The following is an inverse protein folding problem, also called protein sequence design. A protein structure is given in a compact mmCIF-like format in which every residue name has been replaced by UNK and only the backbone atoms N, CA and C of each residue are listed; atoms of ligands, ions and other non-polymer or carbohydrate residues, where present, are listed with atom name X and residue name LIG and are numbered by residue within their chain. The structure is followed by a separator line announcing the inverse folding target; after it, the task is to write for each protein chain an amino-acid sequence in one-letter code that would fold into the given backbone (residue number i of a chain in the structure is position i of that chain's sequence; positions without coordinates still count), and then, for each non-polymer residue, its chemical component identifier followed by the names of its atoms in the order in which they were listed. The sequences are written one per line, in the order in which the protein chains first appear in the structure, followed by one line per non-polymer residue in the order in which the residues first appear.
data_IF_987197016596
#
_entry.id   IF_987197016596
#
_cell.length_a   1.000
_cell.length_b   1.000
_cell.length_c   1.000
_cell.angle_alpha   90.00
_cell.angle_beta   90.00
_cell.angle_gamma   90.00
#
_symmetry.space_group_name_H-M   'P 1'
#
loop_
_entity.id
_entity.type
_entity.pdbx_description
1 polymer ?
#
# COMPACT_ATOMS: atom_id res chain seq x y z
N UNK A 1 27.61 -7.01 -37.33
CA UNK A 1 26.80 -5.79 -37.21
C UNK A 1 25.46 -6.29 -37.14
N UNK A 2 25.02 -6.77 -36.01
CA UNK A 2 23.74 -7.08 -35.62
C UNK A 2 22.38 -6.22 -36.00
N UNK A 3 21.54 -6.70 -36.69
CA UNK A 3 20.51 -5.58 -37.30
C UNK A 3 19.28 -6.38 -36.52
N UNK A 4 18.99 -6.03 -35.95
CA UNK A 4 17.09 -5.86 -35.03
C UNK A 4 16.40 -5.93 -35.94
N UNK A 5 15.95 -6.71 -36.85
CA UNK A 5 14.54 -6.43 -37.43
C UNK A 5 13.28 -6.24 -36.83
N UNK A 6 13.06 -5.21 -36.53
CA UNK A 6 11.75 -4.77 -35.74
C UNK A 6 10.43 -5.14 -37.06
N UNK A 7 10.01 -5.84 -36.63
CA UNK A 7 8.78 -6.53 -37.39
C UNK A 7 7.96 -4.90 -37.93
N UNK A 8 7.39 -4.67 -39.12
CA UNK A 8 6.77 -3.78 -40.00
C UNK A 8 5.35 -4.28 -39.09
N UNK A 9 4.53 -2.09 -38.47
CA UNK A 9 3.24 -2.00 -37.54
C UNK A 9 2.61 -2.67 -38.00
N UNK A 10 2.37 -4.08 -37.78
CA UNK A 10 1.34 -4.89 -37.62
C UNK A 10 0.46 -3.85 -36.02
N UNK A 11 -1.07 -4.14 -36.12
CA UNK A 11 -1.75 -3.84 -35.10
C UNK A 11 -0.87 -4.17 -33.66
N UNK A 12 -0.25 -3.26 -33.15
CA UNK A 12 0.45 -3.05 -32.16
C UNK A 12 -0.89 -3.78 -31.16
N UNK A 13 -0.81 -4.83 -30.69
CA UNK A 13 -1.48 -5.19 -29.69
C UNK A 13 -1.66 -4.54 -28.18
N UNK A 14 -2.73 -3.49 -28.13
CA UNK A 14 -2.38 -2.12 -26.93
C UNK A 14 -3.12 -3.37 -26.03
N UNK A 15 -1.82 -2.96 -25.60
CA UNK A 15 -1.94 -3.93 -23.61
C UNK A 15 -2.95 -2.77 -22.92
N UNK A 16 -4.07 -3.97 -22.55
CA UNK A 16 -5.05 -3.34 -22.35
C UNK A 16 -5.13 -2.40 -20.95
N UNK A 17 -5.73 -1.59 -20.74
CA UNK A 17 -5.36 -0.57 -19.43
C UNK A 17 -3.89 0.30 -19.19
N UNK A 18 -3.28 0.53 -20.86
CA UNK A 18 -2.26 1.32 -20.19
C UNK A 18 -2.42 2.94 -20.22
N UNK A 19 -3.35 3.27 -20.59
CA UNK A 19 -4.28 4.62 -20.67
C UNK A 19 -3.54 5.45 -19.47
N UNK A 20 -3.33 4.67 -18.16
CA UNK A 20 -2.71 4.50 -16.82
C UNK A 20 -2.29 3.78 -16.09
N UNK A 21 -1.38 4.36 -14.87
CA UNK A 21 -0.66 2.48 -14.11
C UNK A 21 -1.99 2.76 -13.52
N UNK A 22 -2.67 3.59 -12.88
CA UNK A 22 -3.91 2.83 -12.06
C UNK A 22 -4.97 2.32 -12.59
N UNK A 23 -5.29 2.30 -13.98
CA UNK A 23 -6.09 1.35 -15.27
C UNK A 23 -5.51 0.07 -15.32
N UNK A 24 -4.48 0.09 -15.39
CA UNK A 24 -3.52 -1.07 -16.00
C UNK A 24 -3.46 -1.85 -15.08
N UNK A 25 -3.51 -1.26 -13.24
CA UNK A 25 -3.24 -2.28 -11.86
C UNK A 25 -4.79 -3.22 -11.84
N UNK A 26 -5.44 -2.24 -12.34
CA UNK A 26 -7.02 -2.32 -11.88
C UNK A 26 -7.45 -3.53 -13.16
N UNK A 27 -6.91 -3.31 -14.24
CA UNK A 27 -6.77 -4.50 -15.47
C UNK A 27 -5.99 -5.94 -14.77
N UNK A 28 -5.04 -5.26 -14.21
CA UNK A 28 -4.35 -6.65 -13.93
C UNK A 28 -4.78 -7.84 -13.04
N UNK A 29 -5.96 -6.89 -11.62
CA UNK A 29 -5.88 -7.30 -10.73
C UNK A 29 -7.56 -8.05 -11.50
N UNK A 30 -7.98 -7.44 -11.86
CA UNK A 30 -9.72 -8.02 -12.33
C UNK A 30 -9.35 -8.81 -13.02
N UNK A 31 -8.28 -9.04 -14.56
CA UNK A 31 -8.53 -10.22 -15.46
C UNK A 31 -7.24 -11.13 -14.84
N UNK A 32 -5.83 -10.87 -14.30
CA UNK A 32 -5.21 -11.95 -13.91
C UNK A 32 -5.14 -12.16 -12.62
N UNK A 33 -5.48 -11.72 -11.63
CA UNK A 33 -4.80 -12.00 -10.26
C UNK A 33 -6.07 -12.39 -9.53
N UNK A 34 -7.26 -11.93 -9.90
CA UNK A 34 -8.71 -12.83 -9.95
C UNK A 34 -8.57 -14.34 -9.94
N UNK A 35 -8.59 -14.59 -11.17
CA UNK A 35 -8.10 -16.16 -11.14
C UNK A 35 -7.00 -16.65 -10.35
N UNK A 36 -6.25 -16.08 -9.57
CA UNK A 36 -5.49 -16.77 -8.44
C UNK A 36 -6.18 -17.86 -7.69
N UNK A 37 -6.08 -19.26 -7.76
CA UNK A 37 -6.94 -19.67 -6.42
C UNK A 37 -6.11 -19.70 -5.17
N UNK A 38 -5.32 -19.02 -4.92
CA UNK A 38 -4.51 -18.66 -3.41
C UNK A 38 -5.72 -17.71 -2.60
N UNK A 39 -5.75 -17.85 -1.81
CA UNK A 39 -6.97 -17.18 -1.05
C UNK A 39 -6.02 -16.44 -0.06
N UNK A 40 -4.21 -16.33 -0.27
CA UNK A 40 -3.40 -15.35 0.15
C UNK A 40 -2.61 -14.85 -1.13
N UNK A 41 -2.82 -13.54 -0.95
CA UNK A 41 -1.89 -12.26 -1.77
C UNK A 41 -0.67 -11.79 -1.05
N UNK A 42 -0.26 -11.57 -1.67
CA UNK A 42 1.23 -10.30 -1.10
C UNK A 42 1.29 -9.47 -2.62
N UNK A 43 1.92 -8.10 -2.24
CA UNK A 43 2.42 -6.93 -3.27
C UNK A 43 3.40 -6.48 -3.00
N UNK A 44 3.92 -6.22 -3.73
CA UNK A 44 5.40 -6.08 -4.05
C UNK A 44 5.08 -4.54 -5.20
N UNK A 45 4.97 -3.50 -4.64
CA UNK A 45 5.03 -2.48 -5.19
C UNK A 45 6.10 -1.38 -5.54
N UNK A 46 6.35 -0.71 -6.08
CA UNK A 46 7.53 0.38 -6.01
C UNK A 46 6.60 1.36 -7.00
N UNK A 47 7.85 2.57 -5.79
CA UNK A 47 7.25 4.11 -6.25
C UNK A 47 5.32 4.19 -6.56
N UNK A 48 5.61 4.89 -7.61
CA UNK A 48 4.00 5.15 -7.82
C UNK A 48 2.56 3.93 -8.26
N UNK A 49 3.45 2.70 -8.52
CA UNK A 49 3.02 1.63 -8.44
C UNK A 49 1.84 1.24 -7.56
N UNK A 50 2.74 1.30 -5.86
CA UNK A 50 1.96 1.57 -4.53
C UNK A 50 0.69 2.08 -5.09
N UNK A 51 1.09 3.46 -5.46
CA UNK A 51 -0.47 4.43 -5.09
C UNK A 51 -0.90 3.83 -6.03
N UNK A 52 -1.04 3.22 -7.78
CA UNK A 52 -1.95 2.56 -8.51
C UNK A 52 -2.42 1.10 -7.69
N UNK A 53 -1.50 0.33 -7.23
CA UNK A 53 -2.29 -0.89 -6.65
C UNK A 53 -3.61 -0.29 -5.46
N UNK A 54 -2.91 0.89 -4.13
CA UNK A 54 -3.69 1.06 -3.47
C UNK A 54 -4.92 1.56 -3.91
N UNK A 55 -5.00 2.66 -5.11
CA UNK A 55 -6.02 2.94 -5.62
C UNK A 55 -6.76 1.97 -5.99
N UNK A 56 -6.89 1.10 -6.98
CA UNK A 56 -7.49 0.13 -7.48
C UNK A 56 -7.76 -0.92 -6.23
N UNK A 57 -6.94 -1.21 -5.30
CA UNK A 57 -7.80 -1.64 -4.14
C UNK A 57 -8.80 -1.34 -3.55
N UNK A 58 -8.74 -0.08 -3.01
CA UNK A 58 -9.97 0.77 -2.64
C UNK A 58 -11.04 1.16 -3.51
N UNK A 59 -11.01 1.06 -4.97
CA UNK A 59 -12.57 0.84 -5.88
C UNK A 59 -12.85 -0.46 -6.28
N UNK A 60 -12.03 -1.38 -5.38
CA UNK A 60 -12.77 -2.64 -5.10
C UNK A 60 -12.61 -3.73 -4.00
N UNK A 61 -12.70 -2.93 -2.77
CA UNK A 61 -12.55 -2.66 -1.24
C UNK A 61 -12.83 -4.08 -0.95
N UNK A 62 -14.36 -4.56 -1.22
CA UNK A 62 -15.00 -5.67 -0.52
C UNK A 62 -14.14 -6.67 -1.22
N UNK A 63 -13.79 -6.93 -2.82
CA UNK A 63 -13.49 -7.93 -3.18
C UNK A 63 -11.99 -8.73 -2.89
N UNK A 64 -11.39 -6.95 -2.49
CA UNK A 64 -9.49 -7.29 -2.21
C UNK A 64 -9.20 -7.58 -0.62
N UNK A 65 -10.28 -7.00 0.15
CA UNK A 65 -9.84 -6.80 1.67
C UNK A 65 -9.26 -8.08 2.32
N UNK A 66 -9.96 -9.28 2.14
CA UNK A 66 -9.87 -10.49 2.59
C UNK A 66 -9.06 -11.43 1.92
N UNK A 67 -8.53 -11.31 0.87
CA UNK A 67 -7.73 -11.87 -0.40
C UNK A 67 -6.01 -11.50 -0.19
N UNK A 68 -6.12 -10.06 -0.10
CA UNK A 68 -4.55 -9.58 -0.08
C UNK A 68 -4.49 -9.86 1.47
N UNK A 69 -3.32 -10.41 2.18
CA UNK A 69 -2.22 -10.34 3.00
C UNK A 69 -1.28 -9.07 3.46
N UNK A 70 -0.55 -8.82 2.65
CA UNK A 70 -0.12 -7.61 2.78
C UNK A 70 0.70 -6.62 1.31
N UNK A 71 0.99 -5.75 1.90
CA UNK A 71 1.60 -5.13 0.97
C UNK A 71 2.71 -4.36 1.31
N UNK A 72 3.90 -4.54 0.36
CA UNK A 72 5.03 -3.88 0.58
C UNK A 72 5.58 -2.64 -0.44
N UNK A 73 5.94 -1.24 -0.02
CA UNK A 73 5.82 -0.59 -0.66
C UNK A 73 6.95 0.49 -0.71
N UNK A 74 7.81 -0.13 -1.90
CA UNK A 74 8.95 0.91 -2.12
C UNK A 74 9.48 2.18 -2.52
N UNK A 75 9.80 3.05 -1.71
CA UNK A 75 9.96 4.28 -2.01
C UNK A 75 8.64 5.12 -2.76
N UNK A 76 7.60 4.75 -2.27
CA UNK A 76 6.71 5.03 -2.55
C UNK A 76 5.80 6.25 -1.67
N UNK A 77 5.52 7.41 -2.09
CA UNK A 77 4.80 8.48 -1.79
C UNK A 77 2.94 8.46 -2.15
N UNK A 78 2.88 7.45 -1.60
CA UNK A 78 0.97 7.21 -1.82
C UNK A 78 0.16 7.94 -0.64
N UNK A 79 -0.68 7.94 -0.53
CA UNK A 79 -0.97 8.81 0.63
C UNK A 79 -2.40 7.98 0.60
N UNK A 80 -3.06 8.01 1.95
CA UNK A 80 -4.42 7.64 2.54
C UNK A 80 -5.64 9.00 2.76
N UNK A 81 -4.78 9.93 2.28
CA UNK A 81 -5.43 11.36 2.45
C UNK A 81 -6.13 11.60 1.27
N UNK A 82 -7.69 11.40 1.34
CA UNK A 82 -8.36 11.24 0.00
C UNK A 82 -9.40 10.04 -0.70
N UNK A 83 -8.59 9.24 -0.06
CA UNK A 83 -9.77 7.36 -0.03
C UNK A 83 -11.47 8.02 0.57
N UNK A 84 -11.96 7.69 0.01
CA UNK A 84 -13.80 7.54 0.64
C UNK A 84 -14.58 6.31 1.07
N UNK A 85 -12.83 5.64 0.99
CA UNK A 85 -13.98 3.71 1.58
C UNK A 85 -13.12 3.77 3.01
N UNK A 86 -14.73 3.69 3.89
CA UNK A 86 -15.18 3.05 4.65
C UNK A 86 -14.17 1.76 5.04
N UNK A 87 -13.27 2.39 6.02
CA UNK A 87 -12.27 0.79 6.94
C UNK A 87 -11.09 0.66 6.12
N UNK A 88 -10.46 1.67 4.73
CA UNK A 88 -9.69 1.28 3.84
C UNK A 88 -8.37 2.33 4.51
N UNK A 89 -8.42 3.25 5.37
CA UNK A 89 -7.01 3.47 6.21
C UNK A 89 -6.77 2.87 7.16
N UNK A 90 -7.67 2.34 8.28
CA UNK A 90 -7.54 1.00 8.75
C UNK A 90 -6.88 -0.49 8.38
N UNK A 91 -7.22 -0.82 7.39
CA UNK A 91 -6.58 -1.74 6.22
C UNK A 91 -5.10 -1.37 5.50
N UNK A 92 -5.24 -0.32 5.34
CA UNK A 92 -3.86 0.43 5.09
C UNK A 92 -3.01 0.29 6.24
N UNK A 93 -3.12 0.79 7.22
CA UNK A 93 -2.13 0.68 9.04
C UNK A 93 -1.98 -0.81 8.94
N UNK A 94 -2.99 -1.47 8.99
CA UNK A 94 -2.84 -2.96 9.40
C UNK A 94 -2.37 -3.91 7.84
N UNK A 95 -2.29 -3.40 7.09
CA UNK A 95 -1.60 -4.68 5.94
C UNK A 95 -0.25 -3.98 5.07
N UNK A 96 -0.12 -2.62 5.21
CA UNK A 96 1.25 -2.11 4.25
C UNK A 96 2.10 -1.29 5.08
N UNK A 97 3.44 -1.82 4.18
CA UNK A 97 4.36 -1.27 5.21
C UNK A 97 5.25 -0.73 3.80
N UNK A 98 5.74 0.64 4.34
CA UNK A 98 6.61 1.40 3.24
C UNK A 98 8.30 0.86 3.39
N UNK A 99 8.75 1.15 2.57
CA UNK A 99 10.57 0.67 2.12
C UNK A 99 11.13 1.82 1.80
N UNK A 100 11.67 2.58 2.38
CA UNK A 100 12.47 4.14 2.25
C UNK A 100 14.21 3.73 2.37
N UNK A 101 14.48 4.48 1.50
CA UNK A 101 15.77 5.26 1.61
C UNK A 101 16.05 5.79 3.00
N UNK A 102 17.31 5.74 3.58
CA UNK A 102 17.64 6.26 4.51
C UNK A 102 19.27 6.25 4.34
N UNK A 103 19.71 6.64 5.67
CA UNK A 103 21.15 6.56 6.02
C UNK A 103 21.83 5.70 6.39
N UNK A 104 22.46 5.22 6.44
CA UNK A 104 22.89 3.37 6.81
C UNK A 104 22.53 3.37 8.52
N UNK A 105 23.11 4.66 9.44
CA UNK A 105 22.03 4.53 10.86
C UNK A 105 21.15 4.83 11.58
N UNK A 106 20.18 4.65 10.02
CA UNK A 106 18.56 4.36 10.62
C UNK A 106 18.33 3.43 9.85
N UNK A 107 19.21 2.50 9.59
CA UNK A 107 18.67 1.08 8.86
C UNK A 107 17.87 0.15 10.09
N UNK A 108 17.25 -0.28 10.19
CA UNK A 108 16.46 -1.69 10.17
C UNK A 108 14.84 -0.10 11.51
N UNK A 109 15.65 0.79 11.42
CA UNK A 109 14.51 1.27 11.96
C UNK A 109 13.13 1.75 10.91
N UNK A 110 11.86 1.64 12.21
CA UNK A 110 10.43 1.63 12.01
C UNK A 110 10.05 3.36 12.14
N UNK A 111 8.92 3.54 11.48
CA UNK A 111 8.46 4.95 11.62
C UNK A 111 7.49 5.30 11.04
N UNK A 112 6.05 5.79 11.81
CA UNK A 112 4.93 5.69 11.25
C UNK A 112 4.83 6.96 10.29
N UNK A 113 4.34 7.34 9.59
CA UNK A 113 4.01 8.06 7.99
C UNK A 113 2.63 8.46 8.03
N UNK A 114 2.10 9.78 8.75
CA UNK A 114 0.69 10.02 8.93
C UNK A 114 -0.03 10.50 7.30
N UNK A 115 0.59 10.72 6.41
CA UNK A 115 -0.31 10.84 5.24
C UNK A 115 -0.55 9.99 4.53
N UNK A 116 0.68 8.47 4.64
CA UNK A 116 0.62 6.93 4.29
C UNK A 116 0.03 6.28 4.72
N UNK A 117 -0.20 6.67 5.97
CA UNK A 117 -1.41 5.40 6.72
C UNK A 117 -0.83 4.27 7.59
N UNK A 118 0.60 4.39 7.34
CA UNK A 118 1.27 3.12 7.34
C UNK A 118 2.78 3.22 7.87
N UNK A 119 3.76 2.18 8.54
CA UNK A 119 4.22 2.39 8.73
C UNK A 119 5.67 2.38 7.60
N UNK A 120 6.44 3.04 7.80
CA UNK A 120 7.76 3.03 6.77
C UNK A 120 8.89 2.46 7.79
N UNK A 121 9.74 1.26 6.53
CA UNK A 121 11.17 0.81 7.26
C UNK A 121 12.33 1.57 6.47
N UNK A 122 13.27 1.93 7.32
CA UNK A 122 14.18 2.63 6.69
C UNK A 122 15.48 1.37 6.62
N UNK A 123 15.88 1.11 4.97
CA UNK A 123 16.51 0.27 4.31
C UNK A 123 18.36 0.58 4.53
N UNK A 124 18.66 1.73 5.13
CA UNK A 124 19.99 2.21 5.35
C UNK A 124 20.45 2.09 4.25
N UNK A 125 20.19 2.34 2.75
CA UNK A 125 20.50 2.83 1.75
C UNK A 125 20.38 4.43 1.32
N UNK A 126 20.73 5.20 0.68
CA UNK A 126 20.88 6.19 -0.17
C UNK A 126 20.68 6.39 -1.07
N UNK A 127 20.89 5.52 -2.05
CA UNK A 127 20.98 4.84 -3.44
C UNK A 127 19.82 4.36 -3.32
N UNK A 128 18.88 4.95 -4.30
CA UNK A 128 17.51 4.16 -4.94
C UNK A 128 17.35 3.04 -5.34
N UNK A 129 18.57 2.79 -6.20
CA UNK A 129 17.80 0.99 -6.78
C UNK A 129 18.50 0.36 -5.70
N UNK A 130 19.49 0.57 -4.86
CA UNK A 130 19.53 -0.09 -3.50
C UNK A 130 18.79 -0.34 -2.95
N UNK A 131 17.99 0.77 -2.39
CA UNK A 131 16.29 0.48 -1.69
C UNK A 131 15.62 -1.14 -1.70
N UNK A 132 15.91 -1.00 -3.26
CA UNK A 132 15.20 -2.44 -3.93
C UNK A 132 16.12 -3.83 -3.08
N UNK A 133 17.05 -3.88 -2.94
CA UNK A 133 17.80 -5.26 -2.84
C UNK A 133 18.00 -5.54 -1.33
N UNK A 134 18.36 -4.35 -0.48
CA UNK A 134 18.22 -3.99 0.93
C UNK A 134 16.95 -4.34 1.25
N UNK A 135 15.82 -3.91 0.71
CA UNK A 135 14.04 -4.42 1.14
C UNK A 135 13.95 -5.33 0.79
N UNK A 136 14.36 -6.85 0.27
CA UNK A 136 14.06 -7.46 -0.12
C UNK A 136 13.67 -8.85 0.93
N UNK A 137 14.93 -8.64 1.97
CA UNK A 137 14.90 -9.52 2.67
C UNK A 137 13.86 -9.09 4.28
N UNK A 138 13.94 -8.13 4.43
CA UNK A 138 12.94 -7.41 4.90
C UNK A 138 11.11 -7.41 4.80
N UNK A 139 11.17 -7.20 3.22
CA UNK A 139 9.79 -7.57 2.73
C UNK A 139 9.37 -9.12 2.85
N UNK A 140 10.44 -10.07 2.88
CA UNK A 140 9.78 -11.83 2.70
C UNK A 140 9.96 -11.89 4.14
N UNK A 141 10.52 -11.17 5.04
CA UNK A 141 10.18 -11.72 6.42
C UNK A 141 8.73 -11.06 7.07
N UNK A 142 8.70 -9.77 6.54
CA UNK A 142 6.96 -9.15 6.58
C UNK A 142 5.67 -9.89 6.09
N UNK A 143 6.43 -10.28 4.80
CA UNK A 143 4.96 -11.68 4.36
C UNK A 143 5.15 -13.06 4.93
N UNK A 144 6.27 -13.58 5.81
CA UNK A 144 6.65 -14.70 6.35
C UNK A 144 5.30 -14.69 7.62
N UNK A 145 5.35 -13.06 8.30
CA UNK A 145 4.82 -13.26 9.94
C UNK A 145 3.12 -12.79 9.12
N UNK A 146 2.81 -12.58 8.09
CA UNK A 146 1.62 -12.84 7.51
C UNK A 146 1.07 -13.70 6.92
N UNK A 147 1.85 -14.83 6.26
CA UNK A 147 1.17 -15.36 5.81
C UNK A 147 0.62 -16.85 6.89
N UNK A 148 -0.75 -16.99 6.93
CA UNK A 148 -1.05 -18.28 7.47
C UNK A 148 -2.19 -17.00 8.95
N UNK A 149 -1.87 -15.74 8.83
CA UNK A 149 -2.81 -15.10 9.53
C UNK A 149 -3.66 -14.93 9.61
N UNK A 150 -4.42 -15.06 10.89
CA UNK A 150 -6.08 -15.14 11.00
C UNK A 150 -6.30 -13.51 10.46
N UNK A 151 -7.01 -13.12 9.58
CA UNK A 151 -7.09 -11.94 8.74
C UNK A 151 -8.10 -11.40 9.20
N UNK A 152 -9.42 -11.82 10.19
CA UNK A 152 -10.20 -11.70 10.64
C UNK A 152 -10.62 -11.21 11.73
N UNK A 153 -9.38 -10.86 12.36
CA UNK A 153 -9.04 -9.57 13.36
C UNK A 153 -9.03 -7.97 13.20
N UNK A 154 -10.56 -7.43 13.47
CA UNK A 154 -10.46 -6.06 13.16
C UNK A 154 -9.88 -5.04 14.17
N UNK A 155 -9.36 -5.60 15.18
CA UNK A 155 -8.32 -5.40 16.24
C UNK A 155 -6.57 -5.14 15.73
N UNK A 156 -6.50 -4.38 15.61
CA UNK A 156 -4.90 -3.71 15.03
C UNK A 156 -4.35 -4.31 16.52
N UNK A 157 -3.66 -5.90 16.05
CA UNK A 157 -2.84 -6.23 16.92
C UNK A 157 -1.64 -6.69 16.16
N UNK A 158 -0.40 -6.54 16.93
CA UNK A 158 0.71 -7.29 16.36
C UNK A 158 0.79 -8.59 16.32
N UNK A 159 0.81 -9.30 15.28
CA UNK A 159 0.46 -10.56 14.95
C UNK A 159 2.09 -11.35 15.21
N UNK A 160 2.90 -10.60 14.90
CA UNK A 160 4.45 -11.09 15.69
C UNK A 160 5.29 -9.91 15.76
N UNK A 161 5.89 -10.00 17.14
CA UNK A 161 7.03 -8.72 17.27
C UNK A 161 7.16 -8.22 16.49
N UNK A 162 7.82 -8.97 15.24
CA UNK A 162 9.02 -8.54 14.15
C UNK A 162 8.14 -8.36 13.00
N UNK A 163 6.72 -8.07 13.33
CA UNK A 163 5.80 -7.36 12.30
C UNK A 163 5.77 -5.79 11.99
N UNK A 164 6.22 -5.18 11.17
CA UNK A 164 6.69 -3.74 10.55
C UNK A 164 5.27 -3.16 11.11
N UNK A 165 4.14 -3.82 11.09
CA UNK A 165 2.83 -3.22 11.06
C UNK A 165 2.61 -2.78 12.38
N UNK A 166 3.49 -3.27 13.50
CA UNK A 166 3.22 -3.56 15.20
C UNK A 166 3.68 -2.12 15.74
N UNK A 167 4.67 -1.33 15.37
CA UNK A 167 4.41 0.10 15.97
C UNK A 167 2.45 0.49 15.50
N UNK A 168 2.30 -0.01 17.11
CA UNK A 168 0.92 0.78 17.49
C UNK A 168 1.26 1.63 18.68
N UNK A 169 1.74 2.78 18.39
CA UNK A 169 0.60 4.00 19.54
C UNK A 169 1.76 4.30 20.53
N UNK A 170 2.84 3.54 20.89
CA UNK A 170 3.82 3.87 21.96
C UNK A 170 4.34 5.34 21.98
N UNK A 171 4.31 6.23 20.58
CA UNK A 171 4.88 7.30 19.88
C UNK A 171 4.17 8.52 19.88
N UNK A 172 2.61 8.45 19.62
CA UNK A 172 1.68 9.16 19.21
C UNK A 172 0.26 9.47 20.38
N UNK A 173 1.14 9.87 21.67
CA UNK A 173 0.29 10.24 22.80
C UNK A 173 -1.55 10.28 21.97
N UNK A 174 -2.32 10.50 22.86
CA UNK A 174 -3.67 10.44 22.86
C UNK A 174 -4.81 10.78 21.58
N UNK A 175 -4.06 11.36 20.36
CA UNK A 175 -4.77 11.82 19.40
C UNK A 175 -5.74 10.92 18.06
N UNK A 176 -4.88 9.35 18.86
CA UNK A 176 -5.82 8.51 18.28
C UNK A 176 -7.58 8.37 18.35
N UNK A 177 -7.56 8.60 19.67
CA UNK A 177 -9.23 9.29 19.77
C UNK A 177 -9.47 9.87 19.09
N UNK A 178 -9.18 10.91 18.69
CA UNK A 178 -9.97 12.29 18.34
C UNK A 178 -9.80 11.68 16.66
N UNK A 179 -9.04 10.70 16.09
CA UNK A 179 -9.71 10.25 14.58
C UNK A 179 -11.07 9.52 14.42
N UNK A 180 -10.84 8.81 15.72
CA UNK A 180 -12.60 7.68 15.56
C UNK A 180 -13.52 8.83 15.99
N UNK A 181 -13.41 9.91 16.36
CA UNK A 181 -14.60 10.59 16.88
C UNK A 181 -14.86 11.84 16.00
N UNK A 182 -14.10 11.90 14.77
CA UNK A 182 -14.56 13.10 13.62
C UNK A 182 -14.97 12.34 12.06
N UNK A 183 -15.46 11.15 12.65
CA UNK A 183 -15.95 10.44 11.65
C UNK A 183 -17.79 10.92 12.16
N UNK A 184 -18.08 11.80 11.62
CA UNK A 184 -19.53 12.35 11.63
C UNK A 184 -19.50 14.23 12.74
N UNK A 185 -19.82 15.44 11.86
CA UNK A 185 -20.26 16.37 11.88
C UNK A 185 -19.74 17.33 10.87
N UNK A 186 -20.08 17.07 9.42
CA UNK A 186 -20.93 18.03 8.51
C UNK A 186 -21.78 18.33 8.00
N UNK A 187 -23.11 17.98 9.20
CA UNK A 187 -24.28 19.00 8.72
C UNK A 187 -24.04 20.25 9.72
N UNK A 188 -23.81 21.03 8.32
CA UNK A 188 -23.86 22.46 8.58
C UNK A 188 -24.80 23.09 7.15
N UNK A 189 -26.39 23.00 7.42
CA UNK A 189 -27.46 23.89 6.63
C UNK A 189 -26.57 24.72 5.55
N UNK A 190 -27.66 24.67 4.53
CA UNK A 190 -28.39 25.34 4.09
C UNK A 190 -28.68 26.77 4.61
N UNK A 191 -28.16 28.35 4.14
CA UNK A 191 -28.76 29.28 3.92
C UNK A 191 -28.33 30.44 4.75
N UNK A 192 -28.40 31.60 3.92
CA UNK A 192 -28.04 32.82 3.94
C UNK A 192 -26.79 33.66 3.36
N UNK A 193 -27.28 34.23 2.32
CA UNK A 193 -26.61 35.62 2.04
C UNK A 193 -25.45 36.21 1.41
N UNK A 194 -25.37 36.52 0.28
CA UNK A 194 -24.99 37.93 -0.35
C UNK A 194 -23.98 38.58 0.44
N UNK A 195 -22.69 38.71 -0.23
CA UNK A 195 -22.71 39.89 -1.26
C UNK A 195 -20.93 39.34 -1.69
#
# INVERSE_FOLDING_TARGET
MATIHCPPSGELAIIPGIESPEKHVAYVLKHVVSRAKSNEIFFIGHQYGCHALLNSISEQFDTWKDRVSACACIESSHTVLGYNVDGFPAWVRQNVVGYVMSSPEERGKTTYMRPQGCNFFSTGTIEFDHTVIEAMDPIFRFFATRHGANKRSVEPRPIHPDDPTTLTLEGLGDDVSVMLDQGFNDSNDASGDTW
#
